data_IF_204614714610
#
_entry.id   IF_204614714610
#
_cell.length_a   1.000
_cell.length_b   1.000
_cell.length_c   1.000
_cell.angle_alpha   90.00
_cell.angle_beta   90.00
_cell.angle_gamma   90.00
#
_symmetry.space_group_name_H-M   'P 1'
#
loop_
_entity.id
_entity.type
_entity.pdbx_description
1 polymer ?
#
# COMPACT_ATOMS: atom_id res chain seq x y z
N UNK A 1 5.07 -43.82 -35.16
CA UNK A 1 3.82 -43.92 -35.69
C UNK A 1 3.46 -42.34 -34.67
N UNK A 2 3.38 -40.90 -34.86
CA UNK A 2 3.47 -39.84 -34.08
C UNK A 2 1.68 -39.14 -33.50
N UNK A 3 1.41 -39.69 -32.97
CA UNK A 3 0.11 -38.85 -32.50
C UNK A 3 0.07 -37.84 -32.30
N UNK A 4 0.15 -36.67 -32.72
CA UNK A 4 -0.07 -35.46 -32.25
C UNK A 4 -1.24 -35.07 -32.07
N UNK A 5 -1.96 -34.87 -30.86
CA UNK A 5 -2.98 -34.16 -30.37
C UNK A 5 -3.26 -32.58 -29.74
N UNK A 6 -3.49 -32.14 -30.96
CA UNK A 6 -3.66 -30.53 -30.50
C UNK A 6 -5.73 -30.38 -29.76
N UNK A 7 -5.26 -29.76 -28.31
CA UNK A 7 -6.01 -29.83 -28.10
C UNK A 7 -6.75 -27.76 -28.38
N UNK A 8 -7.46 -27.71 -28.78
CA UNK A 8 -7.76 -26.20 -29.09
C UNK A 8 -8.82 -25.76 -28.15
N UNK A 9 -8.17 -25.06 -27.11
CA UNK A 9 -8.89 -24.58 -26.04
C UNK A 9 -9.80 -23.11 -26.68
N UNK A 10 -10.76 -23.21 -27.22
CA UNK A 10 -11.55 -21.89 -27.18
C UNK A 10 -12.99 -21.57 -26.57
N UNK A 11 -12.67 -20.54 -26.06
CA UNK A 11 -13.47 -19.61 -25.81
C UNK A 11 -13.92 -20.33 -24.03
N UNK A 12 -13.73 -18.66 -23.40
CA UNK A 12 -14.85 -18.49 -22.48
C UNK A 12 -13.59 -17.27 -21.46
N UNK A 13 -13.94 -16.05 -21.97
CA UNK A 13 -13.40 -14.69 -22.00
C UNK A 13 -14.85 -13.89 -21.63
N UNK A 14 -16.00 -14.30 -20.81
CA UNK A 14 -16.95 -13.47 -20.73
C UNK A 14 -16.65 -13.16 -19.08
N UNK A 15 -15.63 -11.66 -18.84
CA UNK A 15 -15.43 -11.29 -17.62
C UNK A 15 -16.21 -10.70 -17.37
N UNK A 16 -17.38 -11.02 -16.76
CA UNK A 16 -19.03 -10.12 -16.05
C UNK A 16 -17.75 -10.12 -14.90
N UNK A 17 -18.00 -8.34 -15.01
CA UNK A 17 -17.65 -7.64 -14.15
C UNK A 17 -18.04 -7.62 -12.73
N UNK A 18 -17.69 -8.75 -11.92
CA UNK A 18 -17.83 -9.18 -10.74
C UNK A 18 -17.42 -7.45 -9.92
N UNK A 19 -18.72 -7.10 -9.50
CA UNK A 19 -18.56 -6.68 -7.79
C UNK A 19 -17.87 -6.84 -6.91
N UNK A 20 -17.48 -8.32 -7.39
CA UNK A 20 -16.50 -8.43 -5.76
C UNK A 20 -15.38 -8.30 -6.15
N UNK A 21 -14.05 -7.95 -5.41
CA UNK A 21 -12.69 -8.19 -5.87
C UNK A 21 -12.30 -9.76 -5.74
N UNK A 22 -11.46 -10.23 -7.04
CA UNK A 22 -10.79 -11.13 -7.06
C UNK A 22 -9.63 -10.93 -6.11
N UNK A 23 -10.20 -12.24 -4.78
CA UNK A 23 -8.98 -11.58 -4.02
C UNK A 23 -7.83 -12.85 -4.16
N UNK A 24 -6.72 -13.03 -4.18
CA UNK A 24 -5.43 -13.68 -4.62
C UNK A 24 -4.78 -13.81 -2.95
N UNK A 25 -4.33 -15.14 -2.65
CA UNK A 25 -3.45 -15.25 -1.23
C UNK A 25 -2.04 -15.34 -1.82
N UNK A 26 -1.92 -15.56 -2.67
CA UNK A 26 -0.35 -15.93 -3.19
C UNK A 26 0.38 -14.51 -3.39
N UNK A 27 0.95 -14.39 -2.76
CA UNK A 27 1.73 -12.88 -3.28
C UNK A 27 2.25 -12.40 -4.11
N UNK A 28 3.40 -13.83 -4.85
CA UNK A 28 4.22 -13.63 -5.82
C UNK A 28 3.44 -14.16 -7.23
N UNK A 29 2.18 -15.04 -7.18
CA UNK A 29 1.58 -14.90 -8.36
C UNK A 29 0.84 -13.91 -8.65
N UNK A 30 0.47 -13.09 -7.87
CA UNK A 30 -0.43 -11.67 -7.75
C UNK A 30 0.48 -10.70 -8.78
N UNK A 31 2.04 -10.46 -8.73
CA UNK A 31 2.80 -9.99 -8.59
C UNK A 31 3.38 -10.19 -10.39
N UNK A 32 3.41 -11.19 -10.16
CA UNK A 32 3.44 -11.69 -11.68
C UNK A 32 1.96 -11.40 -12.86
N UNK A 33 0.93 -11.61 -12.00
CA UNK A 33 -0.11 -11.09 -13.29
C UNK A 33 -0.29 -9.37 -13.08
N UNK A 34 0.07 -8.67 -11.82
CA UNK A 34 -0.30 -7.17 -11.73
C UNK A 34 1.10 -6.62 -13.16
N UNK A 35 2.29 -7.47 -13.32
CA UNK A 35 3.40 -7.31 -14.56
C UNK A 35 2.55 -8.04 -15.32
N UNK A 36 1.90 -9.07 -15.64
CA UNK A 36 1.67 -9.38 -17.19
C UNK A 36 0.22 -8.59 -17.41
N UNK A 37 -0.39 -7.96 -17.17
CA UNK A 37 -1.88 -7.03 -16.80
C UNK A 37 -1.16 -6.16 -17.10
N UNK A 38 -0.11 -5.46 -16.28
CA UNK A 38 0.03 -3.56 -16.22
C UNK A 38 -0.55 -3.47 -15.40
N UNK A 39 -1.20 -3.91 -14.49
CA UNK A 39 -2.11 -3.72 -13.59
C UNK A 39 -1.52 -2.94 -12.20
N UNK A 40 -1.82 -2.31 -11.26
CA UNK A 40 -1.40 -2.28 -10.02
C UNK A 40 -1.82 -2.66 -9.15
N UNK A 41 -1.18 -3.55 -8.21
CA UNK A 41 -1.40 -4.57 -6.82
C UNK A 41 -1.74 -3.71 -5.71
N UNK A 42 -2.84 -4.07 -5.17
CA UNK A 42 -3.44 -3.58 -3.82
C UNK A 42 -3.62 -5.61 -2.73
N UNK A 43 -2.46 -4.53 -1.70
CA UNK A 43 -2.52 -5.70 -1.10
C UNK A 43 -2.99 -5.09 0.48
N UNK A 44 -3.78 -6.21 1.19
CA UNK A 44 -5.04 -5.88 2.01
C UNK A 44 -4.15 -6.62 3.38
N UNK A 45 -3.57 -6.30 4.52
CA UNK A 45 -3.21 -6.97 5.80
C UNK A 45 -4.60 -6.97 6.66
N UNK A 46 -5.00 -8.26 6.85
CA UNK A 46 -5.95 -7.88 7.59
C UNK A 46 -6.08 -9.58 8.81
N UNK A 47 -7.09 -10.13 9.72
CA UNK A 47 -7.06 -10.82 10.58
C UNK A 47 -8.34 -11.34 9.61
N UNK A 48 -8.08 -13.34 10.09
CA UNK A 48 -9.31 -14.06 9.72
C UNK A 48 -9.61 -13.64 8.04
N UNK A 49 -10.53 -14.67 7.45
CA UNK A 49 -11.20 -15.12 6.06
C UNK A 49 -11.71 -14.05 5.40
N UNK A 50 -12.48 -13.03 6.22
CA UNK A 50 -12.85 -11.75 5.76
C UNK A 50 -12.32 -10.39 6.36
N UNK A 51 -11.38 -10.12 7.11
CA UNK A 51 -10.33 -9.66 7.47
C UNK A 51 -9.98 -7.76 6.66
N UNK A 52 -10.02 -8.22 5.19
CA UNK A 52 -9.68 -7.08 4.16
C UNK A 52 -11.30 -5.95 4.85
N UNK A 53 -12.48 -6.24 5.34
CA UNK A 53 -13.73 -5.62 5.78
C UNK A 53 -12.97 -4.50 6.73
N UNK A 54 -12.89 -5.22 7.58
CA UNK A 54 -12.05 -4.44 8.74
C UNK A 54 -10.62 -3.15 8.46
N UNK A 55 -9.85 -3.49 7.21
CA UNK A 55 -9.53 -2.68 6.84
C UNK A 55 -9.90 -0.79 6.72
N UNK A 56 -10.77 -1.13 6.11
CA UNK A 56 -12.24 -0.09 5.98
C UNK A 56 -13.12 0.37 7.40
N UNK A 57 -12.28 1.32 8.20
CA UNK A 57 -12.95 1.81 9.38
C UNK A 57 -14.47 1.73 9.49
N UNK A 58 -15.34 1.98 8.43
CA UNK A 58 -16.67 1.54 8.10
C UNK A 58 -16.78 0.04 7.67
N UNK A 59 -18.06 -0.39 8.11
CA UNK A 59 -18.37 -1.90 8.76
C UNK A 59 -18.66 -2.51 7.01
N UNK A 60 -18.69 -1.62 6.09
CA UNK A 60 -18.78 -2.16 4.73
C UNK A 60 -18.04 -1.07 3.98
N UNK A 61 -16.95 -1.79 2.66
CA UNK A 61 -16.44 -1.26 1.66
C UNK A 61 -17.35 -0.81 1.07
N UNK A 62 -17.62 0.35 0.17
CA UNK A 62 -18.59 1.11 -0.64
C UNK A 62 -18.28 0.32 -1.98
N UNK A 63 -19.32 0.40 -2.86
CA UNK A 63 -19.90 0.00 -3.88
C UNK A 63 -18.71 0.42 -4.82
N UNK A 64 -18.18 1.82 -4.83
CA UNK A 64 -16.99 2.90 -5.51
C UNK A 64 -15.59 1.83 -5.14
N UNK A 65 -15.68 1.34 -3.86
CA UNK A 65 -13.97 1.08 -3.45
C UNK A 65 -13.89 -0.53 -4.56
N UNK A 66 -14.77 -1.59 -4.27
CA UNK A 66 -15.14 -2.97 -4.34
C UNK A 66 -15.18 -2.55 -6.18
N UNK A 67 -15.81 -1.83 -6.91
CA UNK A 67 -15.35 -1.60 -8.41
C UNK A 67 -14.40 -0.96 -8.83
N UNK A 68 -13.85 -0.45 -8.24
CA UNK A 68 -12.25 0.14 -8.56
C UNK A 68 -11.68 -1.23 -8.22
N UNK A 69 -11.10 -1.91 -6.92
CA UNK A 69 -10.32 -2.86 -6.59
C UNK A 69 -10.90 -4.18 -7.34
N UNK A 70 -11.73 -4.33 -8.15
CA UNK A 70 -12.09 -5.29 -9.46
C UNK A 70 -11.88 -5.39 -10.56
N UNK A 71 -11.89 -3.64 -10.94
CA UNK A 71 -11.90 -3.47 -12.75
C UNK A 71 -10.15 -2.80 -12.76
N UNK A 72 -9.57 -2.62 -11.59
CA UNK A 72 -8.43 -1.52 -12.02
C UNK A 72 -7.30 -2.77 -11.24
N UNK A 73 -7.24 -2.77 -10.33
CA UNK A 73 -6.61 -3.92 -9.04
C UNK A 73 -6.21 -5.45 -9.10
N UNK A 74 -5.01 -5.83 -9.08
CA UNK A 74 -4.66 -7.00 -8.50
C UNK A 74 -5.05 -7.30 -7.07
N UNK A 75 -5.65 -7.57 -6.69
CA UNK A 75 -6.21 -7.65 -5.40
C UNK A 75 -5.51 -9.01 -4.48
N UNK A 76 -5.13 -8.78 -3.55
CA UNK A 76 -4.40 -9.88 -2.68
C UNK A 76 -4.63 -9.54 -0.95
N UNK A 77 -5.41 -10.55 -1.05
CA UNK A 77 -5.54 -10.78 0.85
C UNK A 77 -4.31 -11.08 1.73
N UNK A 78 -3.67 -11.03 2.45
CA UNK A 78 -3.04 -11.17 3.08
C UNK A 78 -3.48 -11.55 5.29
N UNK A 79 -3.93 -13.17 5.34
CA UNK A 79 -3.60 -13.35 6.85
C UNK A 79 -2.85 -13.12 7.43
N UNK A 80 -2.67 -12.29 8.52
CA UNK A 80 -1.83 -11.80 9.41
C UNK A 80 -2.15 -12.88 10.41
N UNK A 81 -2.92 -13.57 10.74
CA UNK A 81 -3.13 -14.95 11.74
C UNK A 81 -2.04 -16.18 11.21
N UNK A 82 -1.79 -15.87 10.12
CA UNK A 82 -1.10 -17.06 9.48
C UNK A 82 0.58 -16.61 9.66
N UNK A 83 1.49 -17.73 9.83
CA UNK A 83 2.71 -17.73 10.10
C UNK A 83 3.52 -17.05 8.98
N UNK A 84 3.23 -17.15 7.62
CA UNK A 84 3.34 -16.21 6.13
C UNK A 84 3.05 -15.03 6.49
N UNK A 85 1.72 -14.87 6.37
CA UNK A 85 0.95 -13.36 6.25
C UNK A 85 1.91 -12.52 7.45
N UNK A 86 1.97 -13.24 8.29
CA UNK A 86 3.26 -12.22 9.43
C UNK A 86 4.20 -12.37 9.17
N UNK A 87 4.91 -12.75 9.01
CA UNK A 87 6.36 -12.93 7.47
C UNK A 87 6.06 -11.80 6.64
N UNK A 88 5.23 -11.71 5.88
CA UNK A 88 5.05 -10.61 4.79
C UNK A 88 4.15 -9.65 5.29
N UNK A 89 3.84 -9.25 6.27
CA UNK A 89 3.29 -8.41 6.71
C UNK A 89 4.81 -7.27 7.54
N UNK A 90 5.75 -8.46 7.88
CA UNK A 90 7.09 -7.61 8.37
C UNK A 90 7.88 -7.49 7.49
N UNK A 91 8.07 -8.09 6.45
CA UNK A 91 8.61 -7.48 4.77
C UNK A 91 8.15 -6.13 4.37
N UNK A 92 6.87 -5.72 4.80
CA UNK A 92 6.00 -4.30 4.44
C UNK A 92 6.30 -3.65 5.55
N UNK A 93 6.78 -3.97 6.86
CA UNK A 93 7.11 -2.92 7.39
C UNK A 93 5.99 -3.10 8.87
N UNK A 94 4.83 -3.52 8.37
CA UNK A 94 3.35 -3.76 8.93
C UNK A 94 3.94 -3.73 10.38
N UNK A 95 3.73 -2.81 11.69
CA UNK A 95 4.04 -3.19 13.03
C UNK A 95 2.39 -4.01 13.16
N UNK A 96 1.43 -3.47 12.56
CA UNK A 96 0.15 -3.97 13.19
C UNK A 96 -0.31 -5.22 12.72
N UNK A 97 -1.73 -5.49 12.96
CA UNK A 97 -2.33 -6.68 11.95
C UNK A 97 -3.57 -6.46 11.22
N UNK A 98 -3.20 -4.74 10.70
CA UNK A 98 -4.30 -4.69 9.75
C UNK A 98 -3.14 -3.35 9.09
N UNK A 99 -3.28 -3.19 7.60
CA UNK A 99 -2.81 -2.17 6.85
C UNK A 99 -3.18 -2.75 5.49
N UNK A 100 -2.38 -1.69 4.48
CA UNK A 100 -2.78 -1.24 3.06
C UNK A 100 -1.53 -1.03 2.27
N UNK A 101 -1.29 -1.64 1.62
CA UNK A 101 -0.36 -1.14 0.03
C UNK A 101 -0.71 -1.30 -1.52
N UNK A 102 -0.05 -0.16 -1.68
CA UNK A 102 -0.75 -0.23 -3.19
C UNK A 102 0.62 -0.13 -3.82
N UNK A 103 0.80 -1.21 -5.45
CA UNK A 103 2.10 -0.92 -5.84
C UNK A 103 1.72 -0.49 -6.66
N UNK A 104 2.95 0.12 -7.81
CA UNK A 104 2.79 0.61 -8.68
C UNK A 104 2.26 -0.48 -9.88
N UNK A 105 2.00 -0.10 -11.31
CA UNK A 105 1.82 -0.97 -12.78
C UNK A 105 3.24 -1.58 -12.83
N UNK A 106 2.48 -3.26 -12.81
CA UNK A 106 3.93 -3.91 -12.81
C UNK A 106 4.68 -4.70 -11.39
N UNK A 107 3.81 -4.23 -10.15
CA UNK A 107 4.19 -4.87 -9.18
C UNK A 107 5.32 -4.37 -8.91
N UNK A 108 6.77 -3.62 -8.77
CA UNK A 108 7.70 -3.15 -8.82
C UNK A 108 8.27 -2.44 -7.89
N UNK A 109 7.30 -1.18 -7.79
CA UNK A 109 7.61 -0.50 -6.59
C UNK A 109 6.11 0.05 -6.20
N UNK A 110 6.36 0.04 -4.88
CA UNK A 110 5.21 0.61 -3.84
C UNK A 110 5.45 1.76 -3.85
N UNK A 111 3.94 2.21 -4.45
CA UNK A 111 2.78 4.02 -4.31
C UNK A 111 2.70 3.83 -3.51
N UNK A 112 1.72 3.15 -2.72
CA UNK A 112 1.35 3.88 -0.91
C UNK A 112 1.23 2.71 -0.49
N UNK A 113 1.37 2.80 1.04
CA UNK A 113 1.56 2.55 2.28
C UNK A 113 0.64 3.07 3.72
N UNK A 114 -0.01 2.58 4.15
CA UNK A 114 -1.05 2.85 5.14
C UNK A 114 -1.07 1.89 6.48
N UNK A 115 -0.85 2.08 7.85
CA UNK A 115 -0.94 0.97 8.44
C UNK A 115 -2.12 1.29 9.39
N UNK A 116 -2.78 0.40 9.67
CA UNK A 116 -4.17 0.76 11.01
C UNK A 116 -5.40 0.61 9.36
N UNK A 117 -6.68 0.75 9.93
CA UNK A 117 -7.96 1.27 9.15
C UNK A 117 -7.86 2.68 8.33
N UNK A 118 -8.19 2.36 7.15
CA UNK A 118 -8.44 3.85 6.52
C UNK A 118 -10.09 3.88 6.41
N UNK A 119 -10.53 4.98 6.33
CA UNK A 119 -12.00 5.50 5.96
C UNK A 119 -12.33 5.23 4.47
N UNK A 120 -13.61 5.04 4.18
CA UNK A 120 -13.90 4.76 2.65
C UNK A 120 -13.83 5.74 1.49
N UNK A 121 -13.93 6.68 2.27
CA UNK A 121 -13.13 8.03 1.42
C UNK A 121 -12.11 8.41 0.93
N UNK A 122 -11.22 7.96 2.02
CA UNK A 122 -9.67 7.66 1.76
C UNK A 122 -9.16 6.58 0.61
N UNK A 123 -9.60 5.33 1.03
CA UNK A 123 -9.38 4.39 0.29
C UNK A 123 -9.66 4.66 -1.29
N UNK A 124 -11.00 5.30 -1.77
CA UNK A 124 -11.50 5.30 -2.65
C UNK A 124 -10.74 6.43 -3.69
N UNK A 125 -10.27 7.22 -2.83
CA UNK A 125 -9.22 8.65 -3.67
C UNK A 125 -7.88 7.75 -4.11
N UNK A 126 -7.46 7.04 -3.03
CA UNK A 126 -6.20 6.33 -3.36
C UNK A 126 -6.06 6.00 -4.36
N UNK A 127 -7.11 4.59 -4.56
CA UNK A 127 -7.28 3.44 -5.60
C UNK A 127 -7.78 4.09 -6.86
N UNK A 128 -8.70 5.41 -6.81
CA UNK A 128 -8.71 6.29 -7.98
C UNK A 128 -7.53 7.07 -8.23
N UNK A 129 -6.51 7.34 -7.60
CA UNK A 129 -5.43 7.91 -8.11
C UNK A 129 -4.35 7.27 -8.84
N UNK A 130 -4.14 5.98 -7.89
CA UNK A 130 -3.42 4.67 -8.63
C UNK A 130 -3.76 3.63 -9.82
N UNK A 131 -5.42 3.96 -10.09
CA UNK A 131 -5.75 3.34 -11.39
C UNK A 131 -5.45 4.04 -12.91
N UNK A 132 -5.17 5.30 -12.66
CA UNK A 132 -4.51 6.34 -13.60
C UNK A 132 -3.71 6.15 -14.26
N UNK A 133 -3.73 6.00 -15.00
CA UNK A 133 -2.40 5.51 -16.34
C UNK A 133 -1.65 6.49 -16.56
N UNK A 134 -2.03 7.38 -16.00
CA UNK A 134 -0.79 8.89 -16.07
C UNK A 134 -0.03 9.08 -15.07
N UNK A 135 -0.20 8.29 -13.81
CA UNK A 135 0.31 8.63 -12.56
C UNK A 135 1.84 7.72 -12.61
N UNK A 136 3.16 8.26 -12.93
CA UNK A 136 3.88 7.63 -12.67
C UNK A 136 4.02 7.80 -11.06
N UNK A 137 4.59 6.17 -10.52
CA UNK A 137 5.51 6.32 -9.18
C UNK A 137 7.03 6.48 -9.18
N UNK A 138 7.24 6.77 -8.68
CA UNK A 138 8.29 7.68 -8.18
C UNK A 138 8.68 7.80 -6.77
N UNK A 139 8.16 7.39 -5.87
CA UNK A 139 8.18 7.62 -4.72
C UNK A 139 7.12 7.05 -4.14
N UNK A 140 7.10 6.28 -2.87
CA UNK A 140 6.20 5.77 -2.06
C UNK A 140 5.44 7.18 -1.23
N UNK A 141 4.05 7.03 -0.99
CA UNK A 141 3.59 7.74 -0.21
C UNK A 141 3.13 7.18 1.33
N UNK A 142 3.15 7.67 2.35
CA UNK A 142 2.85 7.34 3.51
C UNK A 142 1.73 8.05 4.29
N UNK A 143 0.74 7.65 4.59
CA UNK A 143 0.08 8.36 5.59
C UNK A 143 0.29 8.43 6.69
N UNK A 144 1.37 9.10 6.71
CA UNK A 144 1.78 9.76 7.85
C UNK A 144 1.16 10.71 8.73
N UNK A 145 0.64 10.66 9.43
CA UNK A 145 0.05 11.55 10.66
C UNK A 145 1.69 12.28 10.93
N UNK A 146 1.31 13.79 11.04
CA UNK A 146 2.59 14.88 10.92
C UNK A 146 3.23 14.60 12.44
N UNK A 147 3.95 13.22 12.62
CA UNK A 147 4.94 13.46 13.89
C UNK A 147 4.91 14.95 14.14
N UNK A 148 4.51 15.83 15.42
CA UNK A 148 4.69 17.02 15.74
C UNK A 148 5.78 16.74 16.94
N UNK A 149 6.99 16.95 16.31
CA UNK A 149 8.08 16.71 17.36
C UNK A 149 8.29 17.90 18.00
N UNK A 150 7.94 18.86 19.04
CA UNK A 150 7.98 19.26 19.89
C UNK A 150 9.56 19.20 20.09
N UNK A 151 10.41 19.70 19.74
CA UNK A 151 11.58 20.11 20.24
C UNK A 151 11.73 21.25 21.15
N UNK A 152 12.38 21.34 22.68
CA UNK A 152 12.21 22.35 23.50
C UNK A 152 13.56 23.37 22.57
N UNK A 153 13.21 24.66 22.32
CA UNK A 153 14.00 25.66 21.99
C UNK A 153 15.50 25.45 22.54
N UNK A 154 16.16 24.27 22.18
CA UNK A 154 17.79 24.93 22.91
C UNK A 154 18.02 26.20 23.28
N UNK A 155 17.68 26.69 24.32
CA UNK A 155 18.70 27.79 25.13
C UNK A 155 20.24 27.69 24.62
N UNK A 156 20.40 28.51 23.27
CA UNK A 156 22.21 28.83 23.33
C UNK A 156 22.33 29.83 24.20
N UNK A 157 23.03 29.18 25.37
CA UNK A 157 23.80 29.68 25.97
C UNK A 157 24.90 31.11 25.54
N UNK A 158 24.84 32.37 24.93
CA UNK A 158 25.55 33.29 23.72
C UNK A 158 26.15 33.77 25.17
N UNK A 159 27.71 33.14 25.51
CA UNK A 159 28.09 33.57 26.74
C UNK A 159 29.39 33.81 25.49
N UNK A 160 29.12 35.06 25.49
CA UNK A 160 29.81 36.03 24.59
C UNK A 160 30.86 36.51 25.38
N UNK A 161 32.59 36.28 25.19
CA UNK A 161 33.73 36.53 25.82
C UNK A 161 33.75 38.28 25.24
N UNK A 162 33.50 39.10 26.17
CA UNK A 162 33.69 40.41 26.47
C UNK A 162 35.49 40.39 26.33
N UNK A 163 36.25 40.91 25.62
CA UNK A 163 37.45 41.07 25.92
C UNK A 163 37.78 42.48 26.39
N UNK A 164 37.92 43.50 27.51
CA UNK A 164 38.06 44.13 27.86
C UNK A 164 39.12 44.84 27.89
N UNK A 165 39.45 45.66 26.60
CA UNK A 165 41.07 45.70 26.65
C UNK A 165 41.07 47.28 27.59
N UNK A 166 41.58 47.57 28.43
CA UNK A 166 41.88 48.44 29.47
C UNK A 166 43.34 49.14 28.88
N UNK A 167 42.83 50.18 28.49
CA UNK A 167 44.74 50.90 28.04
C UNK A 167 44.68 51.78 29.41
N UNK A 168 46.02 52.21 30.20
CA UNK A 168 46.10 53.72 30.70
C UNK A 168 46.92 53.67 31.46
N UNK A 169 48.29 54.27 31.62
CA UNK A 169 49.41 54.58 32.14
C UNK A 169 48.92 55.09 32.93
N UNK A 170 49.63 55.07 34.16
CA UNK A 170 50.55 55.81 35.25
C UNK A 170 51.68 56.03 36.17
#
# INVERSE_FOLDING_TARGET
MNTSMLIALAGALMAGSSLEPSWQTDYFQAQKDAAALKRPMAVLFGTGPDGWTKVIRTETPSAEVRKLLSENFVCVYVDTKTVAGKRLARDFDLSGSIGLVISSRGGATQAFWHQGDVSNLVMANYLRKYADPTVAVVRTETTSTPRTSFYPPTTYGSTSPSRTVTTANC
#
